data_IF_049804285755
#
_entry.id   IF_049804285755
#
_cell.length_a   1.000
_cell.length_b   1.000
_cell.length_c   1.000
_cell.angle_alpha   90.00
_cell.angle_beta   90.00
_cell.angle_gamma   90.00
#
_symmetry.space_group_name_H-M   'P 1'
#
loop_
_entity.id
_entity.type
_entity.pdbx_description
1 polymer ?
#
# COMPACT_ATOMS: atom_id res chain seq x y z
N UNK A 1 -14.40 -8.36 12.78
CA UNK A 1 -13.85 -7.00 12.26
C UNK A 1 -12.74 -6.75 13.63
N UNK A 2 -12.15 -6.18 13.64
CA UNK A 2 -10.80 -6.60 14.74
C UNK A 2 -10.97 -5.02 15.42
N UNK A 3 -11.12 -5.14 16.49
CA UNK A 3 -11.15 -3.99 17.43
C UNK A 3 -9.77 -3.56 17.73
N UNK A 4 -9.84 -1.74 17.96
CA UNK A 4 -8.32 -1.37 18.60
C UNK A 4 -7.56 -2.11 19.36
N UNK A 5 -8.21 -2.45 20.30
CA UNK A 5 -7.67 -3.47 21.68
C UNK A 5 -7.35 -4.61 20.94
N UNK A 6 -7.81 -5.59 20.65
CA UNK A 6 -7.78 -6.85 19.83
C UNK A 6 -6.36 -5.90 18.68
N UNK A 7 -6.54 -5.42 18.13
CA UNK A 7 -5.32 -5.17 16.86
C UNK A 7 -4.22 -4.80 17.85
N UNK A 8 -3.96 -4.30 18.87
CA UNK A 8 -2.83 -3.65 19.93
C UNK A 8 -2.46 -4.99 20.39
N UNK A 9 -3.58 -6.19 21.18
CA UNK A 9 -2.61 -7.42 21.82
C UNK A 9 -1.91 -8.17 20.99
N UNK A 10 -2.96 -8.46 19.29
CA UNK A 10 -2.33 -9.30 17.89
C UNK A 10 -1.04 -8.43 17.88
N UNK A 11 -0.73 -6.94 18.09
CA UNK A 11 0.68 -6.66 17.28
C UNK A 11 1.60 -7.02 18.85
N UNK A 12 1.37 -6.53 19.84
CA UNK A 12 1.97 -7.34 21.53
C UNK A 12 2.53 -8.53 21.10
N UNK A 13 1.66 -9.57 20.52
CA UNK A 13 2.07 -10.91 20.84
C UNK A 13 2.91 -11.25 19.59
N UNK A 14 2.50 -10.94 18.08
CA UNK A 14 3.77 -10.97 16.71
C UNK A 14 4.89 -10.10 16.76
N UNK A 15 4.89 -8.84 17.21
CA UNK A 15 6.32 -8.12 17.45
C UNK A 15 6.63 -8.41 18.98
N UNK A 16 6.56 -9.20 19.99
CA UNK A 16 7.54 -9.26 21.44
C UNK A 16 8.72 -9.10 21.28
N UNK A 17 9.34 -9.96 20.21
CA UNK A 17 10.97 -9.51 20.17
C UNK A 17 11.44 -8.08 19.43
N UNK A 18 10.86 -7.39 19.05
CA UNK A 18 10.80 -5.98 18.53
C UNK A 18 9.51 -5.53 19.38
N UNK A 19 10.48 -4.83 20.28
CA UNK A 19 9.36 -3.45 21.48
C UNK A 19 9.36 -2.51 20.98
N UNK A 20 10.18 -1.67 19.95
CA UNK A 20 10.13 -0.92 19.13
C UNK A 20 8.69 -0.38 18.36
N UNK A 21 8.46 -1.27 17.55
CA UNK A 21 7.21 -2.03 16.85
C UNK A 21 5.93 -1.22 17.88
N UNK A 22 6.14 -1.94 18.82
CA UNK A 22 5.01 -1.62 19.84
C UNK A 22 5.01 -0.57 20.89
N UNK A 23 5.77 0.11 20.94
CA UNK A 23 6.05 1.57 21.58
C UNK A 23 5.55 2.33 20.44
N UNK A 24 5.75 2.70 18.84
CA UNK A 24 5.77 3.14 17.86
C UNK A 24 3.97 2.92 17.60
N UNK A 25 3.58 1.81 17.25
CA UNK A 25 2.14 1.74 17.12
C UNK A 25 1.28 2.13 18.25
N UNK A 26 1.62 1.83 19.86
CA UNK A 26 0.97 2.39 20.90
C UNK A 26 0.75 4.35 21.04
N UNK A 27 2.16 4.99 20.51
CA UNK A 27 2.43 6.07 20.70
C UNK A 27 1.89 7.14 19.23
N UNK A 28 1.21 6.20 18.21
CA UNK A 28 0.70 7.04 16.81
C UNK A 28 -0.76 7.31 17.90
N UNK A 29 -0.89 8.99 17.21
CA UNK A 29 -2.29 9.88 17.99
C UNK A 29 -3.38 9.96 17.13
N UNK A 30 -3.04 9.45 16.29
CA UNK A 30 -4.37 9.00 15.18
C UNK A 30 -4.96 7.73 14.77
N UNK A 31 -6.24 7.39 14.87
CA UNK A 31 -6.72 5.89 14.28
C UNK A 31 -6.13 5.56 13.53
N UNK A 32 -6.32 6.23 12.17
CA UNK A 32 -5.93 6.19 10.90
C UNK A 32 -4.58 5.92 10.73
N UNK A 33 -3.56 6.76 11.30
CA UNK A 33 -2.14 5.92 11.45
C UNK A 33 -2.15 4.47 12.14
N UNK A 34 -2.57 4.24 13.06
CA UNK A 34 -2.52 2.84 13.95
C UNK A 34 -3.47 1.74 11.98
N UNK A 35 -4.20 2.19 12.03
CA UNK A 35 -4.86 1.23 11.21
C UNK A 35 -3.85 1.27 9.72
N UNK A 36 -3.15 2.09 9.33
CA UNK A 36 -2.23 2.20 8.18
C UNK A 36 -1.30 0.84 8.71
N UNK A 37 -0.73 1.62 9.90
CA UNK A 37 0.59 0.97 10.16
C UNK A 37 0.14 -0.97 10.39
N UNK A 38 -1.01 -0.93 10.91
CA UNK A 38 -1.19 -2.06 11.14
C UNK A 38 -1.31 -2.86 10.07
N UNK A 39 -1.97 -2.86 9.02
CA UNK A 39 -2.11 -3.50 7.40
C UNK A 39 -0.62 -4.03 7.46
N UNK A 40 0.31 -3.20 7.12
CA UNK A 40 1.86 -3.32 7.01
C UNK A 40 2.49 -4.72 8.13
N UNK A 41 1.86 -4.52 9.48
CA UNK A 41 2.59 -5.40 10.05
C UNK A 41 1.70 -6.83 10.22
N UNK A 42 0.52 -6.63 9.75
CA UNK A 42 0.00 -8.03 9.83
C UNK A 42 0.13 -8.73 8.68
N UNK A 43 0.62 -8.12 7.72
CA UNK A 43 0.99 -8.79 5.90
C UNK A 43 2.31 -9.13 6.57
N UNK A 44 3.17 -8.61 7.24
CA UNK A 44 4.68 -8.87 7.33
C UNK A 44 4.83 -10.22 8.42
N UNK A 45 4.03 -10.00 9.23
CA UNK A 45 3.94 -11.12 9.88
C UNK A 45 3.35 -12.45 9.70
N UNK A 46 2.42 -12.23 8.82
CA UNK A 46 1.46 -13.63 9.00
C UNK A 46 1.12 -13.63 7.15
N UNK A 47 1.33 -12.26 6.61
CA UNK A 47 0.70 -12.73 4.78
C UNK A 47 -0.55 -12.96 4.90
N UNK A 48 -0.91 -13.19 3.75
CA UNK A 48 -2.59 -13.22 3.07
C UNK A 48 -2.95 -11.96 2.31
N UNK A 49 -3.90 -11.82 2.81
CA UNK A 49 -4.93 -10.52 1.93
C UNK A 49 -5.11 -9.78 3.14
N UNK A 50 -5.15 -8.45 3.11
CA UNK A 50 -5.39 -7.18 3.94
C UNK A 50 -6.37 -6.75 2.79
N UNK A 51 -8.01 -6.40 3.71
CA UNK A 51 -8.01 -5.48 2.95
C UNK A 51 -9.03 -4.81 3.76
N UNK A 52 -9.27 -3.42 3.67
CA UNK A 52 -10.68 -2.46 4.69
C UNK A 52 -11.81 -3.15 4.37
N UNK A 53 -12.26 -2.59 5.36
CA UNK A 53 -13.69 -3.09 5.68
C UNK A 53 -15.10 -2.48 4.80
N UNK A 54 -14.26 -1.51 4.59
CA UNK A 54 -15.38 -0.74 2.84
C UNK A 54 -15.09 -0.62 1.92
N UNK A 55 -13.91 -2.23 1.24
CA UNK A 55 -13.86 -3.05 -0.09
C UNK A 55 -15.17 -3.62 -0.02
N UNK A 56 -15.56 -4.19 -1.30
CA UNK A 56 -16.02 -5.11 -1.90
C UNK A 56 -15.52 -6.21 -2.87
N UNK A 57 -15.22 -7.08 -2.20
CA UNK A 57 -14.84 -8.37 -3.34
C UNK A 57 -15.68 -8.57 -4.77
N UNK A 58 -15.05 -8.44 -5.68
CA UNK A 58 -16.04 -8.29 -6.69
C UNK A 58 -15.45 -9.89 -7.80
N UNK A 59 -14.51 -9.94 -7.16
CA UNK A 59 -14.01 -12.05 -7.73
C UNK A 59 -12.76 -11.93 -6.62
N UNK A 60 -13.20 -13.68 -6.18
CA UNK A 60 -12.45 -14.17 -5.71
C UNK A 60 -10.77 -14.01 -5.80
N UNK A 61 -10.01 -13.99 -4.65
CA UNK A 61 -8.45 -13.12 -5.03
C UNK A 61 -7.84 -15.14 -5.79
N UNK A 62 -7.92 -15.56 -6.13
CA UNK A 62 -7.93 -17.08 -7.50
C UNK A 62 -8.21 -16.54 -8.52
N UNK A 63 -8.78 -15.53 -8.96
CA UNK A 63 -8.92 -15.01 -10.16
C UNK A 63 -8.32 -13.85 -10.46
N UNK A 64 -7.27 -13.16 -9.45
CA UNK A 64 -6.36 -12.06 -9.80
C UNK A 64 -5.28 -11.78 -11.05
N UNK A 65 -4.68 -13.81 -10.46
CA UNK A 65 -4.08 -13.92 -11.73
C UNK A 65 -4.23 -15.01 -12.60
N UNK A 66 -4.16 -15.06 -14.01
CA UNK A 66 -4.81 -16.51 -15.10
C UNK A 66 -4.30 -17.56 -14.20
N UNK A 67 -5.22 -18.67 -14.66
CA UNK A 67 -5.15 -19.77 -13.95
C UNK A 67 -3.34 -20.32 -14.36
N UNK A 68 -2.98 -20.57 -15.13
CA UNK A 68 -1.45 -20.80 -15.76
C UNK A 68 -0.56 -20.18 -14.84
N UNK A 69 -0.27 -18.86 -13.86
CA UNK A 69 0.56 -18.37 -13.24
C UNK A 69 1.38 -18.96 -12.46
N UNK A 70 2.44 -19.25 -12.51
CA UNK A 70 2.83 -19.86 -11.09
C UNK A 70 3.03 -18.73 -9.85
N UNK A 71 1.72 -19.14 -9.03
CA UNK A 71 1.73 -18.11 -7.77
C UNK A 71 2.62 -18.70 -6.61
N UNK A 72 3.72 -19.55 -6.82
CA UNK A 72 4.67 -19.63 -5.95
C UNK A 72 6.00 -18.91 -6.34
N UNK A 73 6.05 -18.17 -7.68
CA UNK A 73 6.76 -17.21 -7.36
C UNK A 73 6.23 -15.67 -7.09
N UNK A 74 5.29 -15.68 -6.42
CA UNK A 74 4.61 -14.36 -5.76
C UNK A 74 5.02 -14.34 -4.61
N UNK A 75 5.37 -13.16 -4.41
CA UNK A 75 5.56 -12.65 -2.63
C UNK A 75 4.68 -11.10 -2.41
N UNK A 76 4.61 -10.42 -3.11
CA UNK A 76 3.75 -9.28 -3.31
C UNK A 76 2.95 -9.00 -4.47
N UNK A 77 1.57 -8.54 -3.94
CA UNK A 77 0.13 -8.07 -5.42
C UNK A 77 0.29 -6.84 -4.52
N UNK A 78 0.22 -5.68 -5.90
CA UNK A 78 -0.10 -4.58 -5.36
C UNK A 78 -0.84 -3.94 -6.42
N UNK A 79 -2.24 -3.08 -6.21
CA UNK A 79 -2.86 -2.35 -7.28
C UNK A 79 -2.67 -0.89 -7.38
N UNK A 80 -2.72 -0.68 -8.82
CA UNK A 80 -2.56 0.70 -8.72
C UNK A 80 -3.48 1.84 -8.28
N UNK A 81 -3.26 2.73 -7.88
CA UNK A 81 -4.98 3.37 -7.34
C UNK A 81 -4.48 4.60 -8.05
N UNK A 82 -3.81 5.30 -8.28
CA UNK A 82 -3.34 6.36 -9.37
C UNK A 82 -2.49 6.24 -10.12
N UNK A 83 -3.11 6.42 -11.53
CA UNK A 83 -2.03 6.21 -12.94
C UNK A 83 -2.70 7.94 -13.36
N UNK A 84 -1.48 8.75 -13.32
CA UNK A 84 -1.21 9.95 -13.77
C UNK A 84 -0.90 9.80 -15.35
N UNK A 85 -0.84 9.10 -16.26
CA UNK A 85 -0.47 8.80 -17.43
C UNK A 85 -0.18 10.22 -17.89
N UNK A 86 -1.01 10.99 -19.01
CA UNK A 86 -0.82 12.54 -19.56
C UNK A 86 -1.52 13.58 -18.91
N UNK A 87 -1.88 13.23 -17.44
CA UNK A 87 -2.65 14.22 -16.46
C UNK A 87 -1.29 15.27 -16.25
N UNK A 88 -1.58 16.54 -16.63
CA UNK A 88 -0.57 17.56 -15.96
C UNK A 88 -0.77 17.82 -14.52
N UNK A 89 -1.62 17.67 -14.15
CA UNK A 89 -2.03 18.50 -12.98
C UNK A 89 -2.45 17.41 -11.87
N UNK A 90 -1.78 16.27 -12.13
CA UNK A 90 -1.80 14.92 -11.12
C UNK A 90 -1.41 15.37 -9.73
N UNK A 91 -0.21 16.50 -9.10
CA UNK A 91 0.14 16.43 -7.89
C UNK A 91 -0.95 17.19 -7.61
N UNK A 92 -1.83 17.84 -7.75
CA UNK A 92 -3.16 18.66 -7.21
C UNK A 92 -4.60 17.53 -6.35
N UNK A 93 -4.04 15.98 -6.55
CA UNK A 93 -4.76 14.97 -6.49
C UNK A 93 -4.06 13.76 -5.58
N UNK A 94 -2.89 13.36 -6.26
CA UNK A 94 -2.03 12.09 -5.35
C UNK A 94 -0.59 12.57 -5.37
N UNK A 95 -0.21 12.02 -4.16
CA UNK A 95 1.29 12.47 -4.15
C UNK A 95 2.47 11.39 -5.26
N UNK A 96 1.82 10.49 -5.46
CA UNK A 96 2.44 10.14 -7.02
C UNK A 96 2.28 10.26 -8.24
N UNK A 97 3.43 10.05 -9.07
CA UNK A 97 2.42 10.04 -10.24
C UNK A 97 1.63 8.40 -10.97
N UNK A 98 2.66 7.60 -10.78
CA UNK A 98 1.92 6.13 -10.10
C UNK A 98 1.91 6.11 -8.46
N UNK A 99 0.76 5.90 -7.87
CA UNK A 99 0.25 5.39 -6.46
C UNK A 99 -0.31 4.00 -6.47
N UNK A 100 0.72 3.23 -5.54
CA UNK A 100 -0.35 1.67 -5.41
C UNK A 100 -1.16 2.09 -4.05
N UNK A 101 -2.34 0.68 -4.03
CA UNK A 101 -3.13 1.12 -3.34
C UNK A 101 -3.05 0.35 -2.19
N UNK A 102 -3.16 1.00 -0.90
CA UNK A 102 -2.91 0.59 0.39
C UNK A 102 -4.47 -0.32 1.46
N UNK A 103 -5.13 0.01 0.57
CA UNK A 103 -6.38 -0.62 1.72
C UNK A 103 -6.61 -2.66 0.13
N UNK A 104 -6.02 -2.65 -0.27
CA UNK A 104 -5.79 -4.02 -0.63
C UNK A 104 -4.85 -4.70 -0.85
N UNK A 105 -4.06 -5.56 -0.61
CA UNK A 105 -2.33 -5.61 -0.37
C UNK A 105 -2.33 -7.01 0.28
N UNK A 106 -1.88 -8.13 -1.09
CA UNK A 106 -1.35 -9.52 -0.81
C UNK A 106 0.08 -10.26 -0.63
N UNK A 107 0.41 -10.60 0.76
CA UNK A 107 1.83 -10.54 0.60
C UNK A 107 2.15 -11.75 1.29
N UNK A 108 3.36 -12.55 1.12
CA UNK A 108 3.99 -13.80 2.05
C UNK A 108 4.41 -13.04 3.13
N UNK A 109 4.60 -13.74 4.10
CA UNK A 109 5.22 -13.67 5.36
C UNK A 109 6.22 -12.81 4.84
N UNK A 110 6.92 -11.83 6.20
CA UNK A 110 8.51 -11.36 5.42
C UNK A 110 8.89 -10.31 4.64
N UNK A 111 8.24 -10.43 3.52
CA UNK A 111 8.24 -9.86 2.72
C UNK A 111 9.52 -8.46 2.54
N UNK A 112 10.44 -8.35 1.77
CA UNK A 112 11.53 -7.44 2.48
C UNK A 112 11.02 -5.88 1.99
N UNK A 113 9.98 -5.63 1.39
CA UNK A 113 9.26 -3.77 1.09
C UNK A 113 8.49 -3.98 2.38
N UNK A 114 8.03 -4.93 2.72
CA UNK A 114 6.82 -4.15 3.65
C UNK A 114 7.94 -4.31 5.23
N UNK A 115 9.04 -5.12 4.95
CA UNK A 115 9.93 -5.28 6.41
C UNK A 115 10.47 -3.72 6.43
N UNK A 116 11.03 -3.21 5.31
CA UNK A 116 11.76 -1.77 4.94
C UNK A 116 10.71 -0.61 5.51
N UNK A 117 9.18 -1.16 5.01
CA UNK A 117 8.65 0.29 5.46
C UNK A 117 8.06 0.15 7.00
N UNK A 118 8.04 -0.76 7.19
CA UNK A 118 7.60 -0.97 8.77
C UNK A 118 8.58 -0.59 9.89
N UNK A 119 10.66 -0.41 9.05
CA UNK A 119 11.14 -0.38 9.89
C UNK A 119 11.74 1.56 9.29
N UNK A 120 11.17 1.96 8.56
CA UNK A 120 11.05 3.55 7.67
C UNK A 120 10.22 3.77 9.03
N UNK A 121 8.21 3.73 8.74
CA UNK A 121 7.55 3.98 9.57
C UNK A 121 8.35 4.35 11.31
N UNK A 122 8.74 2.95 11.80
CA UNK A 122 9.40 2.73 12.99
C UNK A 122 10.33 3.82 13.60
N UNK A 123 11.37 3.63 12.71
CA UNK A 123 12.39 4.53 12.91
C UNK A 123 11.57 6.40 12.77
N UNK A 124 11.00 6.59 12.15
CA UNK A 124 10.47 7.75 11.68
C UNK A 124 9.49 8.57 12.81
N UNK A 125 9.14 7.40 13.27
CA UNK A 125 7.82 7.91 14.91
C UNK A 125 8.86 7.84 15.74
N UNK A 126 9.76 6.96 16.50
CA UNK A 126 10.87 7.18 17.51
C UNK A 126 11.54 8.55 17.20
N UNK A 127 12.02 9.19 16.22
CA UNK A 127 12.98 9.99 15.81
C UNK A 127 11.70 11.33 16.59
N UNK A 128 10.55 11.31 15.55
CA UNK A 128 9.68 12.53 15.89
C UNK A 128 9.27 12.22 17.31
N UNK A 129 8.89 11.60 18.01
CA UNK A 129 8.34 11.18 19.15
C UNK A 129 9.94 11.52 20.76
N UNK A 130 11.51 10.96 20.19
CA UNK A 130 11.81 11.62 20.95
C UNK A 130 12.35 13.04 20.58
N UNK A 131 11.61 13.78 19.54
CA UNK A 131 12.06 15.17 19.43
C UNK A 131 10.90 16.07 20.00
N UNK A 132 9.73 15.38 20.87
CA UNK A 132 8.75 16.12 20.82
C UNK A 132 7.78 16.60 20.04
N UNK A 133 7.50 16.26 19.00
CA UNK A 133 7.31 17.19 17.67
C UNK A 133 5.94 15.59 17.27
N UNK A 134 6.55 14.43 17.67
CA UNK A 134 5.09 13.92 16.70
C UNK A 134 4.03 14.11 16.64
N UNK A 135 2.89 14.64 17.45
CA UNK A 135 1.88 15.42 17.25
C UNK A 135 1.32 16.31 16.14
N UNK A 136 2.50 17.25 16.30
CA UNK A 136 2.30 18.38 15.02
C UNK A 136 3.07 17.99 13.77
N UNK A 137 4.19 16.94 13.98
CA UNK A 137 4.44 16.47 12.45
C UNK A 137 3.34 15.70 11.91
N UNK A 138 2.17 15.18 12.81
CA UNK A 138 1.35 14.21 12.05
C UNK A 138 -0.03 14.99 11.79
N UNK A 139 0.05 16.20 12.22
CA UNK A 139 -0.61 17.65 11.91
C UNK A 139 -0.28 18.00 10.50
N UNK A 140 0.63 18.17 10.19
CA UNK A 140 1.15 19.20 9.45
C UNK A 140 1.61 18.01 7.93
N UNK A 141 2.11 17.02 8.03
CA UNK A 141 2.75 16.01 6.97
C UNK A 141 0.74 15.21 6.65
N UNK A 142 0.48 15.16 5.69
CA UNK A 142 -0.40 14.62 4.78
C UNK A 142 -0.16 12.82 5.47
N UNK A 143 -1.44 12.55 6.33
CA UNK A 143 -1.10 11.12 6.56
C UNK A 143 -0.56 10.48 5.46
N UNK A 144 -1.03 10.63 4.12
CA UNK A 144 -0.60 9.52 2.74
C UNK A 144 0.98 9.80 2.77
N UNK A 145 1.82 10.91 3.06
CA UNK A 145 3.36 10.58 3.15
C UNK A 145 4.00 9.81 4.55
N UNK A 146 2.97 9.84 5.56
CA UNK A 146 3.48 9.05 7.00
C UNK A 146 3.53 7.42 6.75
N UNK A 147 2.12 7.43 6.80
CA UNK A 147 1.96 5.83 6.97
C UNK A 147 0.82 5.29 5.64
N UNK A 148 0.35 6.36 5.02
CA UNK A 148 -0.58 6.35 3.70
C UNK A 148 0.21 5.59 2.25
N UNK A 149 -0.33 5.75 1.36
CA UNK A 149 0.14 5.31 0.01
C UNK A 149 0.76 5.61 -0.32
N UNK A 150 1.45 6.97 0.01
CA UNK A 150 2.25 8.03 -0.85
C UNK A 150 3.76 6.79 0.03
N UNK A 151 4.13 6.64 1.11
CA UNK A 151 5.30 6.22 1.51
C UNK A 151 5.19 4.54 1.48
N UNK A 152 4.02 3.94 1.46
CA UNK A 152 3.61 2.56 0.75
C UNK A 152 4.37 2.34 -0.76
N UNK A 153 4.23 3.31 -1.41
CA UNK A 153 4.52 3.56 -3.02
C UNK A 153 5.80 3.20 -2.99
N UNK A 154 6.48 4.37 -2.05
CA UNK A 154 8.31 4.82 -2.38
C UNK A 154 8.76 3.18 -1.68
N UNK A 155 8.25 2.57 -0.94
CA UNK A 155 9.24 1.27 -0.58
C UNK A 155 8.72 0.71 -1.69
N UNK A 156 7.97 0.00 -1.99
CA UNK A 156 7.76 -0.57 -3.30
C UNK A 156 8.65 -0.74 -4.52
N UNK A 157 8.62 0.43 -4.99
CA UNK A 157 10.00 1.13 -6.04
C UNK A 157 11.03 0.74 -5.47
N UNK A 158 11.96 1.48 -3.97
CA UNK A 158 12.99 1.07 -3.44
C UNK A 158 13.33 -0.64 -3.25
N UNK A 159 12.26 -1.45 -3.18
CA UNK A 159 12.55 -2.49 -3.83
C UNK A 159 12.40 -3.22 -4.69
N UNK A 160 12.07 -2.89 -6.23
CA UNK A 160 12.34 -2.93 -7.04
C UNK A 160 13.80 -2.53 -7.82
N UNK A 161 14.13 -1.27 -6.67
CA UNK A 161 15.44 -1.01 -7.74
C UNK A 161 16.69 -1.46 -6.57
N UNK A 162 16.32 -2.77 -5.34
CA UNK A 162 17.49 -2.76 -4.83
C UNK A 162 18.61 -4.13 -5.15
N UNK A 163 19.44 -3.55 -5.50
CA UNK A 163 20.15 -4.58 -6.45
C UNK A 163 20.76 -5.56 -5.26
N UNK A 164 20.00 -5.88 -3.77
CA UNK A 164 20.43 -7.26 -3.17
C UNK A 164 19.19 -7.96 -3.32
N UNK A 165 17.92 -8.02 -4.13
CA UNK A 165 16.89 -8.86 -3.97
C UNK A 165 16.94 -9.03 -5.52
N UNK A 166 17.83 -8.11 -6.61
CA UNK A 166 17.64 -8.82 -7.83
C UNK A 166 18.82 -7.59 -9.15
N UNK A 167 19.05 -9.19 -9.12
CA UNK A 167 20.15 -9.20 -10.97
C UNK A 167 20.09 -7.77 -11.64
N UNK A 168 20.60 -6.70 -11.60
CA UNK A 168 19.92 -5.71 -12.61
C UNK A 168 21.40 -5.65 -13.80
N UNK A 169 22.58 -6.72 -13.95
CA UNK A 169 23.59 -6.76 -14.81
C UNK A 169 22.44 -6.57 -16.53
N UNK A 170 21.69 -7.76 -15.93
CA UNK A 170 20.72 -7.26 -17.19
C UNK A 170 19.76 -6.40 -17.82
N UNK A 171 19.59 -5.38 -16.69
CA UNK A 171 18.73 -4.12 -16.77
C UNK A 171 19.73 -2.61 -16.72
N UNK A 172 19.61 -1.95 -18.06
CA UNK A 172 20.11 -0.95 -17.67
C UNK A 172 19.46 0.59 -17.45
N UNK A 173 18.70 0.40 -16.64
CA UNK A 173 18.06 1.48 -15.75
C UNK A 173 16.85 1.33 -14.73
N UNK A 174 16.79 1.58 -14.17
CA UNK A 174 15.97 1.69 -12.87
C UNK A 174 14.14 1.48 -13.06
N UNK A 175 13.86 0.37 -12.39
CA UNK A 175 12.23 0.67 -12.45
C UNK A 175 11.60 1.89 -12.10
N UNK A 176 11.01 2.81 -12.76
CA UNK A 176 10.25 4.33 -12.78
C UNK A 176 9.00 4.15 -12.70
N UNK A 177 7.99 4.83 -12.48
CA UNK A 177 6.58 5.56 -12.99
C UNK A 177 6.33 4.81 -14.18
N UNK A 178 7.31 5.55 -15.31
CA UNK A 178 6.85 5.57 -16.49
C UNK A 178 6.78 3.71 -17.51
N UNK A 179 7.61 3.08 -16.24
CA UNK A 179 7.24 1.49 -16.69
C UNK A 179 6.01 0.82 -15.98
N UNK A 180 5.21 1.18 -15.46
CA UNK A 180 3.79 1.51 -14.95
C UNK A 180 2.88 2.21 -15.58
N UNK A 181 2.92 3.35 -16.34
CA UNK A 181 1.75 3.95 -16.58
C UNK A 181 1.12 3.21 -17.48
N UNK A 182 -0.39 3.25 -17.78
CA UNK A 182 -0.99 2.63 -18.69
C UNK A 182 -1.31 1.27 -18.99
N UNK A 183 -0.76 0.56 -17.76
CA UNK A 183 -0.81 -1.04 -17.79
C UNK A 183 -2.03 -1.40 -17.67
N UNK A 184 -2.73 -2.26 -18.51
CA UNK A 184 -4.01 -2.40 -18.42
C UNK A 184 -4.28 -4.26 -18.07
N UNK A 185 -2.96 -4.91 -17.77
CA UNK A 185 -2.77 -6.33 -17.70
C UNK A 185 -1.85 -6.35 -16.40
N UNK A 186 -2.19 -7.47 -15.59
CA UNK A 186 -0.87 -7.63 -15.14
C UNK A 186 0.60 -7.56 -15.15
N UNK A 187 1.64 -6.56 -14.57
CA UNK A 187 2.82 -6.63 -14.23
C UNK A 187 3.68 -7.50 -13.59
N UNK A 188 4.31 -8.28 -13.85
CA UNK A 188 5.55 -9.02 -13.14
C UNK A 188 6.65 -8.31 -12.71
N UNK A 189 6.82 -7.91 -11.59
CA UNK A 189 8.60 -7.22 -11.50
C UNK A 189 9.05 -8.12 -10.43
N UNK A 190 9.74 -9.00 -10.89
CA UNK A 190 10.56 -9.65 -9.55
C UNK A 190 9.82 -10.53 -9.00
N UNK A 191 9.54 -11.17 -8.14
CA UNK A 191 8.30 -11.66 -7.16
C UNK A 191 7.27 -10.56 -6.83
N UNK A 192 7.14 -9.39 -7.14
CA UNK A 192 5.66 -8.56 -7.00
C UNK A 192 5.27 -8.64 -8.53
N UNK A 193 3.64 -8.39 -8.10
CA UNK A 193 2.95 -8.50 -9.42
C UNK A 193 2.10 -7.09 -8.85
N UNK A 194 1.89 -6.21 -9.85
CA UNK A 194 1.59 -5.06 -9.91
C UNK A 194 0.41 -5.15 -10.85
N UNK A 195 -1.01 -4.72 -10.45
CA UNK A 195 -2.27 -4.81 -10.82
C UNK A 195 -2.49 -3.52 -11.69
N UNK A 196 -3.25 -3.39 -12.83
CA UNK A 196 -4.07 -2.06 -13.30
C UNK A 196 -4.73 -1.09 -12.45
N UNK A 197 -5.13 0.01 -12.69
CA UNK A 197 -5.74 0.47 -11.70
C UNK A 197 -7.17 0.29 -11.82
N UNK A 198 -7.68 -0.48 -12.62
CA UNK A 198 -9.28 -0.93 -12.65
C UNK A 198 -9.15 -2.17 -11.83
N UNK A 199 -8.41 -2.90 -11.24
CA UNK A 199 -8.45 -4.00 -10.23
C UNK A 199 -8.99 -3.82 -9.02
N UNK A 200 -8.16 -2.80 -8.46
CA UNK A 200 -8.67 -2.28 -7.24
C UNK A 200 -9.07 -1.13 -6.93
N UNK A 201 -9.01 -0.11 -8.27
CA UNK A 201 -9.83 1.12 -7.98
C UNK A 201 -10.91 1.27 -9.41
N UNK A 202 -11.67 0.62 -9.58
CA UNK A 202 -12.39 0.23 -10.76
C UNK A 202 -13.89 1.78 -10.32
N UNK A 203 -13.99 2.07 -11.68
CA UNK A 203 -14.52 3.65 -11.63
C UNK A 203 -14.13 5.07 -11.10
N UNK A 204 -12.78 4.77 -10.93
CA UNK A 204 -11.90 5.97 -10.65
C UNK A 204 -11.32 6.31 -12.13
N UNK A 205 -12.41 7.51 -13.06
CA UNK A 205 -12.42 7.00 -14.20
C UNK A 205 -11.80 8.46 -14.76
N UNK A 206 -11.82 9.46 -14.05
CA UNK A 206 -10.42 10.96 -14.21
C UNK A 206 -8.92 10.31 -14.11
N UNK A 207 -8.86 9.25 -13.56
CA UNK A 207 -7.33 8.50 -13.70
C UNK A 207 -6.97 7.01 -14.44
N UNK A 208 -7.75 6.97 -15.23
CA UNK A 208 -7.82 6.32 -16.72
C UNK A 208 -8.47 4.55 -15.86
N UNK A 209 -9.02 4.54 -14.98
CA UNK A 209 -9.60 3.33 -14.86
C UNK A 209 -11.31 2.78 -15.42
N UNK A 210 -11.49 1.73 -15.47
CA UNK A 210 -12.33 1.41 -16.50
C UNK A 210 -13.74 1.12 -15.03
N UNK A 211 -15.18 1.08 -15.88
CA UNK A 211 -16.05 0.23 -14.59
C UNK A 211 -15.74 -0.68 -14.03
N UNK A 212 -16.71 -1.20 -13.01
CA UNK A 212 -17.06 -2.51 -11.93
C UNK A 212 -17.08 -4.10 -12.71
N UNK A 213 -17.80 -3.59 -14.19
CA UNK A 213 -18.02 -4.80 -15.26
C UNK A 213 -16.75 -5.07 -15.84
N UNK A 214 -15.47 -3.89 -15.99
CA UNK A 214 -14.50 -4.60 -16.49
C UNK A 214 -14.01 -6.13 -15.67
N UNK A 215 -13.50 -6.98 -17.18
CA UNK A 215 -12.82 -8.36 -16.54
C UNK A 215 -11.29 -8.09 -15.67
N UNK A 216 -11.03 -6.92 -15.50
CA UNK A 216 -9.81 -6.90 -14.77
C UNK A 216 -10.30 -6.05 -13.23
N UNK A 217 -11.33 -6.00 -13.36
CA UNK A 217 -12.39 -5.50 -11.95
C UNK A 217 -11.99 -6.52 -10.56
N UNK A 218 -11.73 -6.81 -10.08
CA UNK A 218 -11.56 -7.29 -8.60
C UNK A 218 -11.75 -7.21 -6.90
N UNK A 219 -11.29 -5.90 -7.00
CA UNK A 219 -12.19 -4.91 -5.45
C UNK A 219 -12.40 -4.00 -5.80
N UNK A 220 -13.66 -3.45 -5.15
CA UNK A 220 -13.95 -1.85 -5.53
C UNK A 220 -14.05 -1.40 -3.59
N UNK A 221 -13.24 0.06 -3.41
CA UNK A 221 -13.31 0.17 -2.66
C UNK A 221 -14.64 1.50 -2.35
N UNK A 222 -15.68 1.77 -0.97
CA UNK A 222 -16.47 2.17 -1.43
C UNK A 222 -16.39 3.35 -0.78
N UNK A 223 -14.86 4.36 -0.30
CA UNK A 223 -14.82 5.15 0.29
C UNK A 223 -15.32 5.40 1.25
N UNK A 224 -16.23 4.74 2.14
CA UNK A 224 -17.24 5.19 3.35
C UNK A 224 -16.37 5.44 4.63
N UNK A 225 -15.40 5.02 4.58
CA UNK A 225 -14.27 5.66 6.09
C UNK A 225 -14.67 6.97 5.85
N UNK A 226 -14.66 8.02 7.03
CA UNK A 226 -14.74 9.21 7.28
C UNK A 226 -13.42 9.35 6.84
N UNK A 227 -13.02 10.19 6.01
CA UNK A 227 -11.78 10.98 5.35
C UNK A 227 -12.02 11.86 6.97
N UNK A 228 -11.19 11.83 7.70
CA UNK A 228 -10.98 13.09 8.56
C UNK A 228 -10.63 14.41 7.84
N UNK A 229 -9.81 14.49 6.96
CA UNK A 229 -9.30 15.48 6.02
C UNK A 229 -10.46 15.66 4.93
N UNK A 230 -10.90 17.06 4.35
CA UNK A 230 -11.10 17.10 2.86
C UNK A 230 -10.23 16.74 2.32
N UNK A 231 -9.90 15.47 1.75
CA UNK A 231 -9.65 15.60 0.27
C UNK A 231 -10.12 15.10 -0.75
N UNK A 232 -10.07 15.88 -1.91
CA UNK A 232 -10.71 16.15 -2.84
C UNK A 232 -11.12 15.00 -4.11
N UNK A 233 -11.15 13.77 -3.01
CA UNK A 233 -11.23 12.16 -3.65
C UNK A 233 -12.82 11.80 -3.15
N UNK A 234 -13.23 12.48 -1.88
CA UNK A 234 -14.50 12.58 -1.65
C UNK A 234 -15.82 12.75 -2.03
N UNK A 235 -15.32 14.18 -2.97
CA UNK A 235 -16.33 14.38 -3.62
C UNK A 235 -16.00 14.35 -5.34
N UNK A 236 -16.59 13.20 -5.97
CA UNK A 236 -16.51 12.75 -7.16
C UNK A 236 -17.97 11.89 -7.56
#
# INVERSE_FOLDING_TARGET
MVTDDAAYQLVKYLYASVPEVIEVYASMPLPVLKADFFRYLILLARGGIYSDIDTQALKPATEWLPNNFDRSTVGLVVGIEADAADRKDWENWYSRRIQFCQWTIQSKPGHPALRDLVATITEDTLRMKRQGILKEKMMDKSIVEFTGPAIFTDAVFSYFNNDSFFDYSARNTNISATDLVGITSHKKVGDVIVLPITSFSPGVEQMGAKGIDDPMAFVKHEFSGMCLVPCALCYG
#
